data_IF_844560851988
#
_entry.id   IF_844560851988
#
_cell.length_a   1.000
_cell.length_b   1.000
_cell.length_c   1.000
_cell.angle_alpha   90.00
_cell.angle_beta   90.00
_cell.angle_gamma   90.00
#
_symmetry.space_group_name_H-M   'P 1'
#
loop_
_entity.id
_entity.type
_entity.pdbx_description
1 polymer ?
#
# COMPACT_ATOMS: atom_id res chain seq x y z
N UNK A 1 -5.83 16.34 11.03
CA UNK A 1 -5.08 15.98 9.85
C UNK A 1 -4.62 14.57 9.97
N UNK A 2 -4.63 13.60 8.84
CA UNK A 2 -4.40 11.91 8.94
C UNK A 2 -3.14 11.77 7.64
N UNK A 3 -1.63 11.39 8.50
CA UNK A 3 -0.94 11.31 7.22
C UNK A 3 -0.01 10.26 7.82
N UNK A 4 0.84 10.03 6.67
CA UNK A 4 2.10 8.63 6.63
C UNK A 4 2.68 8.60 7.39
N UNK A 5 3.27 8.11 8.41
CA UNK A 5 4.60 8.23 9.01
C UNK A 5 3.94 8.84 10.55
N UNK A 6 2.55 8.59 10.83
CA UNK A 6 2.32 9.41 12.07
C UNK A 6 1.80 7.96 13.20
N UNK A 7 2.07 6.69 12.70
CA UNK A 7 1.94 5.62 13.73
C UNK A 7 3.22 5.48 14.64
N UNK A 8 3.69 6.70 14.59
CA UNK A 8 5.01 6.40 16.04
C UNK A 8 4.59 8.10 17.78
N UNK A 9 4.85 7.69 18.42
CA UNK A 9 4.52 8.48 19.44
C UNK A 9 4.79 10.17 19.17
N UNK A 10 5.98 9.95 18.62
CA UNK A 10 6.76 11.51 18.69
C UNK A 10 6.30 12.13 17.09
N UNK A 11 5.90 11.35 16.40
CA UNK A 11 5.92 12.49 14.96
C UNK A 11 4.38 13.01 14.88
N UNK A 12 3.22 12.20 15.26
CA UNK A 12 2.28 13.34 15.56
C UNK A 12 2.52 14.68 16.82
N UNK A 13 2.82 14.28 17.68
CA UNK A 13 2.77 15.64 18.39
C UNK A 13 3.81 16.64 18.15
N UNK A 14 4.94 16.13 17.34
CA UNK A 14 5.74 17.48 16.17
C UNK A 14 4.75 17.84 15.33
N UNK A 15 4.13 17.20 14.65
CA UNK A 15 3.63 17.65 13.16
C UNK A 15 2.25 18.25 13.91
N UNK A 16 1.82 18.06 15.00
CA UNK A 16 0.29 18.96 15.85
C UNK A 16 1.01 19.85 16.19
N UNK A 17 2.32 20.57 16.87
CA UNK A 17 2.90 21.83 17.41
C UNK A 17 2.79 22.84 16.20
N UNK A 18 3.32 22.04 15.02
CA UNK A 18 3.35 23.33 13.74
C UNK A 18 2.11 23.01 13.20
N UNK A 19 1.09 21.80 12.83
CA UNK A 19 0.08 23.03 12.87
C UNK A 19 -0.64 24.13 13.53
N UNK A 20 -0.69 23.66 14.90
CA UNK A 20 -1.25 24.62 15.87
C UNK A 20 -0.56 26.12 16.11
N UNK A 21 0.73 26.21 15.52
CA UNK A 21 1.16 27.67 15.01
C UNK A 21 0.72 28.22 14.11
N UNK A 22 0.15 27.36 13.08
CA UNK A 22 -0.09 28.10 11.43
C UNK A 22 -1.80 28.08 11.94
N UNK A 23 -2.70 27.17 12.37
CA UNK A 23 -4.26 27.31 12.81
C UNK A 23 -4.52 27.60 14.06
N UNK A 24 -4.14 29.06 14.24
CA UNK A 24 -4.20 29.06 15.82
C UNK A 24 -5.67 29.12 16.17
N UNK A 25 -6.55 29.30 15.10
CA UNK A 25 -8.21 29.18 15.83
C UNK A 25 -8.55 27.82 15.58
N UNK A 26 -8.05 26.80 15.62
CA UNK A 26 -8.71 25.56 14.93
C UNK A 26 -7.93 24.50 16.52
N UNK A 27 -9.10 23.27 16.73
CA UNK A 27 -8.41 22.24 17.44
C UNK A 27 -7.54 20.91 16.66
N UNK A 28 -6.56 21.33 16.53
CA UNK A 28 -5.77 20.38 15.65
C UNK A 28 -5.90 18.62 16.31
N UNK A 29 -6.15 17.85 15.60
CA UNK A 29 -5.77 16.59 15.96
C UNK A 29 -4.85 15.58 14.72
N UNK A 30 -3.90 15.10 15.59
CA UNK A 30 -3.11 14.46 14.19
C UNK A 30 -3.07 12.39 14.70
N UNK A 31 -3.29 11.67 13.36
CA UNK A 31 -3.65 10.82 13.21
C UNK A 31 -2.92 9.73 12.42
N UNK A 32 -2.30 8.77 12.33
CA UNK A 32 -1.88 7.92 10.93
C UNK A 32 -3.28 7.71 9.89
N UNK A 33 -2.97 7.35 8.94
CA UNK A 33 -3.42 7.59 7.64
C UNK A 33 -4.63 6.25 7.72
N UNK A 34 -3.90 5.18 8.37
CA UNK A 34 -5.05 3.93 8.94
C UNK A 34 -6.65 4.29 9.14
N UNK A 35 -6.46 5.46 10.07
CA UNK A 35 -7.99 6.09 10.17
C UNK A 35 -8.54 6.80 9.59
N UNK A 36 -7.93 7.62 8.72
CA UNK A 36 -8.54 7.80 7.52
C UNK A 36 -9.14 7.25 6.77
N UNK A 37 -8.48 5.67 5.97
CA UNK A 37 -9.00 4.86 5.43
C UNK A 37 -10.01 3.65 6.06
N UNK A 38 -10.12 3.73 7.42
CA UNK A 38 -11.53 3.26 8.65
C UNK A 38 -12.19 4.20 8.07
N UNK A 39 -12.24 5.33 8.46
CA UNK A 39 -12.98 6.49 8.00
C UNK A 39 -14.02 6.39 6.99
N UNK A 40 -12.99 6.40 6.26
CA UNK A 40 -13.58 6.49 4.47
C UNK A 40 -14.18 5.13 3.89
N UNK A 41 -14.20 3.81 4.33
CA UNK A 41 -14.96 2.69 4.41
C UNK A 41 -16.39 2.74 5.42
N UNK A 42 -16.30 2.79 6.09
CA UNK A 42 -16.77 2.07 7.51
C UNK A 42 -18.13 3.37 7.50
N UNK A 43 -17.66 4.94 7.20
CA UNK A 43 -18.09 5.94 7.47
C UNK A 43 -19.10 6.31 8.59
N UNK A 44 -19.64 6.91 9.19
CA UNK A 44 -20.16 7.69 10.19
C UNK A 44 -20.94 6.98 10.98
N UNK A 45 -21.44 5.53 10.19
CA UNK A 45 -21.68 4.26 11.01
C UNK A 45 -21.05 3.71 12.10
N UNK A 46 -19.32 3.94 11.89
CA UNK A 46 -18.00 3.44 12.96
C UNK A 46 -18.62 1.90 13.36
N UNK A 47 -19.10 0.81 12.32
CA UNK A 47 -19.43 -0.41 11.84
C UNK A 47 -17.89 -1.00 12.51
N UNK A 48 -18.33 -2.02 12.90
CA UNK A 48 -16.73 -3.38 12.79
C UNK A 48 -16.42 -3.40 11.63
N UNK A 49 -15.36 -3.21 10.96
CA UNK A 49 -14.87 -4.42 10.07
C UNK A 49 -13.28 -4.40 9.67
N UNK A 50 -13.10 -5.33 9.01
CA UNK A 50 -11.39 -5.48 8.99
C UNK A 50 -11.44 -4.25 7.61
N UNK A 51 -9.98 -3.61 7.88
CA UNK A 51 -9.77 -2.47 6.56
C UNK A 51 -8.46 -2.88 6.39
N UNK A 52 -8.45 -2.83 4.41
CA UNK A 52 -7.21 -3.60 3.81
C UNK A 52 -6.66 -2.08 3.19
N UNK A 53 -5.93 -1.79 3.23
CA UNK A 53 -5.33 -0.60 2.63
C UNK A 53 -3.79 -1.03 1.50
N UNK A 54 -4.39 -0.85 0.12
CA UNK A 54 -3.64 -1.44 -1.03
C UNK A 54 -3.21 -0.52 -1.80
N UNK A 55 -2.07 0.30 -1.61
CA UNK A 55 -1.36 1.53 -2.11
C UNK A 55 0.23 1.67 -2.52
N UNK A 56 0.77 2.39 -2.25
CA UNK A 56 1.90 2.37 -2.09
C UNK A 56 2.44 1.18 -1.45
N UNK A 57 2.60 1.15 -0.20
CA UNK A 57 2.44 -0.04 1.14
C UNK A 57 1.00 -0.65 0.99
N UNK A 58 1.13 -1.53 2.19
CA UNK A 58 0.31 -2.50 2.10
C UNK A 58 -0.01 -2.70 3.88
N UNK A 59 -1.68 -2.59 4.45
CA UNK A 59 -1.62 -2.75 5.48
C UNK A 59 -3.28 -3.38 5.51
N UNK A 60 -3.58 -3.88 7.07
CA UNK A 60 -4.56 -4.38 7.32
C UNK A 60 -4.73 -4.55 8.65
N UNK A 61 -5.94 -3.91 9.54
CA UNK A 61 -6.48 -3.99 11.14
C UNK A 61 -7.75 -3.93 10.93
N UNK A 62 -8.03 -4.83 12.11
CA UNK A 62 -9.30 -4.60 12.54
C UNK A 62 -9.99 -3.38 12.91
N UNK A 63 -11.25 -3.01 12.91
CA UNK A 63 -11.58 -1.84 13.71
C UNK A 63 -13.21 -2.21 14.19
N UNK A 64 -13.11 -2.22 15.64
CA UNK A 64 -14.35 -2.73 16.18
C UNK A 64 -15.59 -2.01 16.88
N UNK A 65 -15.45 -0.81 15.94
CA UNK A 65 -16.15 0.50 15.71
C UNK A 65 -16.08 1.59 16.72
N UNK A 66 -15.09 1.12 17.49
CA UNK A 66 -14.45 2.21 18.43
C UNK A 66 -12.73 2.25 18.52
N UNK A 67 -11.97 1.33 18.23
CA UNK A 67 -10.31 1.31 18.50
C UNK A 67 -10.23 0.22 17.35
N UNK A 68 -8.28 0.50 16.77
CA UNK A 68 -8.02 -0.28 16.07
C UNK A 68 -6.96 -1.45 16.41
N UNK A 69 -7.33 -2.61 16.19
CA UNK A 69 -6.54 -3.49 15.92
C UNK A 69 -6.08 -3.81 15.41
N UNK A 70 -4.29 -4.10 15.61
CA UNK A 70 -3.04 -3.86 14.87
C UNK A 70 -2.39 -5.43 14.98
N UNK A 71 -2.81 -6.51 14.24
CA UNK A 71 -2.24 -7.87 14.57
C UNK A 71 -0.80 -7.87 14.38
N UNK A 72 -0.58 -7.31 13.07
CA UNK A 72 0.41 -7.28 12.52
C UNK A 72 1.56 -6.15 12.32
N UNK A 73 2.23 -6.02 12.43
CA UNK A 73 3.51 -4.57 12.97
C UNK A 73 4.09 -4.57 11.51
N UNK A 74 3.82 -3.34 10.67
CA UNK A 74 4.09 -3.45 9.48
C UNK A 74 5.64 -2.87 9.67
N UNK A 75 6.41 -3.56 8.96
CA UNK A 75 7.77 -3.04 9.07
C UNK A 75 8.63 -2.99 7.74
N UNK A 76 7.26 -2.00 6.76
CA UNK A 76 7.84 -1.73 5.57
C UNK A 76 7.96 -2.31 4.52
N UNK A 77 8.06 -1.87 2.95
CA UNK A 77 8.28 -2.54 1.40
C UNK A 77 9.59 -3.26 1.56
N UNK A 78 10.49 -3.18 2.40
CA UNK A 78 11.64 -4.16 2.12
C UNK A 78 11.31 -5.93 2.57
N UNK A 79 10.29 -5.73 3.22
CA UNK A 79 9.97 -7.26 4.36
C UNK A 79 8.93 -7.62 4.16
N UNK A 80 7.79 -6.62 3.98
CA UNK A 80 6.35 -6.60 3.70
C UNK A 80 5.60 -6.22 2.77
N UNK A 81 4.53 -5.58 2.56
CA UNK A 81 3.77 -4.70 2.02
C UNK A 81 3.31 -5.48 0.93
N UNK A 82 3.21 -6.80 0.63
CA UNK A 82 2.56 -7.80 -0.42
C UNK A 82 1.31 -7.17 -0.81
N UNK A 83 0.94 -7.08 -1.89
CA UNK A 83 -0.11 -6.72 -3.07
C UNK A 83 -0.06 -5.27 -3.45
N UNK A 84 0.85 -4.55 -2.19
CA UNK A 84 0.87 -3.03 -2.75
C UNK A 84 1.44 -2.97 -4.11
N UNK A 85 1.55 -1.25 -4.00
CA UNK A 85 2.44 -0.82 -5.72
C UNK A 85 3.81 -1.06 -5.84
N UNK A 86 4.15 -1.06 -4.36
CA UNK A 86 5.82 -1.11 -4.37
C UNK A 86 5.97 -3.11 -4.59
N UNK A 87 5.69 -3.78 -4.12
CA UNK A 87 5.72 -5.28 -4.14
C UNK A 87 5.22 -5.56 -5.74
N UNK A 88 4.23 -4.89 -6.58
CA UNK A 88 4.11 -5.20 -7.69
C UNK A 88 4.87 -4.66 -8.53
N UNK A 89 6.00 -3.20 -8.20
CA UNK A 89 6.35 -2.84 -9.22
C UNK A 89 7.93 -3.66 -8.92
N UNK A 90 8.50 -4.10 -7.40
CA UNK A 90 8.99 -4.57 -7.19
C UNK A 90 9.51 -5.93 -7.93
N UNK A 91 7.67 -6.90 -8.68
CA UNK A 91 8.18 -8.24 -9.40
C UNK A 91 8.16 -7.63 -10.51
N UNK A 92 7.85 -7.00 -11.10
CA UNK A 92 8.15 -6.42 -12.39
C UNK A 92 9.29 -6.22 -12.94
N UNK A 93 10.27 -5.72 -11.82
CA UNK A 93 11.57 -5.29 -12.40
C UNK A 93 12.03 -6.41 -12.24
N UNK A 94 12.07 -7.36 -10.92
CA UNK A 94 12.96 -8.76 -11.52
C UNK A 94 12.36 -9.46 -12.52
N UNK A 95 11.13 -9.67 -12.83
CA UNK A 95 10.72 -10.42 -14.21
C UNK A 95 10.88 -9.68 -15.32
N UNK A 96 11.23 -8.43 -15.20
CA UNK A 96 11.67 -7.90 -16.86
C UNK A 96 13.49 -8.42 -16.85
N UNK A 97 14.07 -8.61 -15.82
CA UNK A 97 15.57 -8.40 -15.54
C UNK A 97 16.13 -9.94 -15.30
N UNK A 98 15.18 -10.37 -14.98
CA UNK A 98 15.40 -12.53 -15.05
C UNK A 98 14.66 -12.98 -16.01
N UNK A 99 14.17 -12.26 -17.19
CA UNK A 99 13.76 -12.63 -18.34
C UNK A 99 12.23 -13.04 -17.98
N UNK A 100 11.68 -13.22 -17.35
CA UNK A 100 10.31 -13.91 -16.77
C UNK A 100 9.33 -13.46 -17.34
N UNK A 101 9.40 -11.89 -17.96
CA UNK A 101 8.02 -11.20 -18.47
C UNK A 101 8.45 -11.52 -19.83
N UNK A 102 6.91 -11.94 -20.87
CA UNK A 102 6.81 -11.78 -21.55
C UNK A 102 7.52 -11.32 -22.85
N UNK A 103 7.97 -11.60 -23.59
CA UNK A 103 9.01 -10.97 -24.78
C UNK A 103 8.07 -9.62 -25.47
N UNK A 104 7.16 -9.36 -25.76
CA UNK A 104 6.11 -8.47 -26.34
C UNK A 104 5.45 -7.81 -24.98
N UNK A 105 5.29 -7.73 -23.91
CA UNK A 105 5.19 -6.91 -22.17
C UNK A 105 6.86 -6.69 -22.40
N UNK A 106 7.59 -7.16 -22.12
CA UNK A 106 9.01 -6.58 -21.95
C UNK A 106 9.48 -5.11 -23.19
N UNK A 107 8.80 -5.39 -24.37
CA UNK A 107 9.30 -4.17 -25.46
C UNK A 107 8.41 -3.14 -24.66
N UNK A 108 7.23 -3.90 -24.31
CA UNK A 108 6.21 -2.30 -23.76
C UNK A 108 6.49 -1.76 -22.67
N UNK A 109 7.47 -2.33 -22.07
CA UNK A 109 7.72 -1.83 -20.47
C UNK A 109 8.72 -1.63 -20.43
N UNK A 110 9.78 -1.72 -21.44
CA UNK A 110 11.05 -0.97 -21.84
C UNK A 110 10.58 0.64 -22.67
N UNK A 111 9.78 0.36 -23.62
CA UNK A 111 9.42 1.69 -23.69
C UNK A 111 8.48 2.63 -23.15
N UNK A 112 7.83 2.10 -21.84
CA UNK A 112 7.35 2.89 -20.94
C UNK A 112 8.20 3.20 -19.95
N UNK A 113 9.18 2.57 -19.41
CA UNK A 113 9.76 2.85 -18.29
C UNK A 113 11.67 3.03 -18.68
N UNK A 114 12.15 4.35 -18.04
CA UNK A 114 13.60 4.43 -18.30
C UNK A 114 14.41 2.92 -17.61
N UNK A 115 14.91 1.94 -18.45
CA UNK A 115 15.41 0.71 -18.10
C UNK A 115 16.69 0.76 -17.55
N UNK A 116 17.71 1.90 -17.65
CA UNK A 116 18.70 2.55 -17.63
C UNK A 116 19.16 1.37 -16.40
N UNK A 117 20.10 0.91 -16.18
CA UNK A 117 20.47 0.08 -14.94
C UNK A 117 20.99 0.73 -13.71
N UNK A 118 21.94 1.83 -13.91
CA UNK A 118 21.81 3.07 -13.00
C UNK A 118 20.81 4.30 -13.11
N UNK A 119 19.81 4.46 -13.83
CA UNK A 119 19.14 5.24 -13.19
C UNK A 119 18.37 4.48 -12.41
N UNK A 120 17.73 3.11 -12.47
CA UNK A 120 17.24 2.70 -11.88
C UNK A 120 17.63 1.89 -10.11
N UNK A 121 19.35 1.96 -10.39
CA UNK A 121 19.95 1.57 -9.05
C UNK A 121 19.93 3.29 -8.21
N UNK A 122 19.94 4.38 -9.23
CA UNK A 122 20.20 5.52 -7.92
C UNK A 122 18.97 5.66 -7.66
N UNK A 123 17.44 5.41 -8.06
CA UNK A 123 16.62 5.42 -7.69
C UNK A 123 16.17 4.51 -6.93
N UNK A 124 16.87 3.41 -6.33
CA UNK A 124 16.31 2.53 -5.35
C UNK A 124 17.63 2.55 -4.32
N UNK A 125 18.52 3.19 -4.25
CA UNK A 125 19.85 3.05 -3.08
C UNK A 125 20.06 4.79 -3.13
N UNK A 126 19.80 5.83 -3.39
CA UNK A 126 20.49 6.91 -3.44
C UNK A 126 19.04 8.41 -3.14
N UNK A 127 18.40 7.80 -4.08
CA UNK A 127 16.84 9.12 -3.85
C UNK A 127 16.08 8.64 -2.45
N UNK A 128 15.36 9.60 -1.77
CA UNK A 128 14.39 8.79 -1.13
C UNK A 128 13.07 8.27 -1.50
N UNK A 129 12.53 7.97 -0.90
CA UNK A 129 11.01 7.21 -1.01
C UNK A 129 11.10 6.22 -1.96
N UNK A 130 12.19 5.20 -2.00
CA UNK A 130 12.33 4.05 -2.97
C UNK A 130 11.01 2.93 -3.61
N UNK A 131 10.33 2.92 -2.01
CA UNK A 131 8.91 2.66 -2.37
C UNK A 131 7.80 2.76 -3.06
N UNK A 132 8.17 4.49 -3.17
CA UNK A 132 6.97 5.21 -4.42
C UNK A 132 7.95 5.16 -5.38
N UNK A 133 8.77 4.96 -5.69
CA UNK A 133 9.33 4.88 -7.12
C UNK A 133 9.25 3.56 -7.82
N UNK A 134 8.99 2.69 -6.60
CA UNK A 134 8.45 0.85 -7.28
C UNK A 134 7.36 1.37 -7.45
N UNK A 135 6.65 1.66 -6.45
CA UNK A 135 4.78 1.89 -6.92
C UNK A 135 4.57 2.56 -7.97
N UNK A 136 5.43 3.22 -8.88
CA UNK A 136 5.22 4.06 -10.22
C UNK A 136 5.49 2.69 -11.56
N UNK A 137 5.92 1.19 -11.09
CA UNK A 137 5.77 0.53 -12.10
C UNK A 137 4.39 -0.33 -11.78
N UNK A 138 3.70 -0.12 -11.13
CA UNK A 138 2.78 -1.02 -10.41
C UNK A 138 1.17 -0.55 -11.49
N UNK A 139 1.05 0.32 -11.98
CA UNK A 139 0.20 1.10 -13.34
C UNK A 139 0.50 0.46 -14.28
N UNK A 140 1.44 -0.50 -14.87
CA UNK A 140 1.65 -1.64 -16.37
C UNK A 140 0.89 -2.43 -15.99
N UNK A 141 0.25 -3.09 -14.63
CA UNK A 141 -0.43 -3.88 -14.35
C UNK A 141 -2.03 -3.77 -14.58
N UNK A 142 -2.13 -2.27 -14.48
CA UNK A 142 -3.63 -1.98 -14.65
C UNK A 142 -3.58 -1.59 -16.45
N UNK A 143 -2.36 -1.16 -17.25
CA UNK A 143 -2.77 -0.91 -18.22
C UNK A 143 -2.51 -2.26 -19.29
N UNK A 144 -2.10 -3.58 -18.61
CA UNK A 144 -1.67 -4.79 -19.40
C UNK A 144 -3.11 -5.54 -18.68
N UNK A 145 -4.45 -5.75 -18.24
CA UNK A 145 -4.90 -6.48 -17.08
C UNK A 145 -5.52 -7.92 -17.79
N UNK A 146 -5.55 -7.54 -19.36
CA UNK A 146 -5.79 -8.84 -20.24
C UNK A 146 -4.83 -9.79 -20.60
N UNK A 147 -3.97 -9.28 -19.90
CA UNK A 147 -2.21 -11.02 -19.76
C UNK A 147 -2.87 -11.52 -19.24
N UNK A 148 -2.53 -12.86 -19.40
CA UNK A 148 -2.60 -13.76 -18.12
C UNK A 148 -1.27 -14.07 -17.61
N UNK A 149 -0.23 -13.40 -17.94
CA UNK A 149 1.10 -12.86 -17.48
C UNK A 149 0.76 -12.15 -15.82
N UNK A 150 -0.18 -11.21 -16.51
CA UNK A 150 -0.46 -9.84 -15.97
C UNK A 150 -1.26 -10.45 -14.17
N UNK A 151 -2.40 -10.71 -14.99
CA UNK A 151 -3.17 -11.92 -14.20
C UNK A 151 -2.73 -12.91 -13.03
N UNK A 152 -1.51 -13.47 -13.43
CA UNK A 152 -1.04 -14.49 -12.46
C UNK A 152 -0.40 -13.52 -11.88
N UNK A 153 0.85 -12.23 -12.27
CA UNK A 153 1.17 -11.59 -10.91
C UNK A 153 0.64 -11.50 -9.75
N UNK A 154 -0.94 -10.38 -10.62
CA UNK A 154 -1.70 -10.31 -9.58
C UNK A 154 -2.38 -10.71 -8.59
N UNK A 155 -2.91 -12.35 -9.33
CA UNK A 155 -3.28 -12.87 -8.27
C UNK A 155 -2.50 -13.62 -7.50
N UNK A 156 -1.01 -13.64 -7.69
CA UNK A 156 0.27 -14.40 -6.59
C UNK A 156 0.30 -13.41 -5.45
N UNK A 157 0.25 -11.83 -5.89
CA UNK A 157 0.53 -10.69 -5.04
C UNK A 157 -0.99 -11.18 -3.83
N UNK A 158 -2.42 -10.75 -4.62
CA UNK A 158 -3.17 -10.93 -3.91
C UNK A 158 -3.67 -11.91 -2.95
N UNK A 159 -3.06 -13.37 -3.35
CA UNK A 159 -3.23 -14.61 -2.48
C UNK A 159 -2.22 -14.07 -1.74
N UNK A 160 -0.92 -14.21 -1.59
CA UNK A 160 -0.27 -13.38 -0.76
C UNK A 160 -0.59 -12.96 0.43
N UNK A 161 -0.87 -11.43 0.22
CA UNK A 161 -1.31 -10.41 1.10
C UNK A 161 -2.85 -11.30 1.93
N UNK A 162 -3.94 -12.27 0.92
CA UNK A 162 -5.18 -12.84 1.92
C UNK A 162 -4.51 -13.61 3.08
N UNK A 163 -3.41 -14.80 2.57
CA UNK A 163 -2.64 -15.33 3.67
C UNK A 163 -1.92 -15.03 4.51
N UNK A 164 -1.24 -13.86 4.31
CA UNK A 164 -0.50 -12.76 5.34
C UNK A 164 -0.80 -12.17 6.35
N UNK A 165 -2.00 -11.23 6.11
CA UNK A 165 -2.56 -9.97 6.66
C UNK A 165 -4.00 -10.12 6.85
N UNK A 166 -5.12 -10.68 6.04
CA UNK A 166 -6.29 -10.80 5.77
C UNK A 166 -7.00 -12.20 6.96
N UNK A 167 -5.91 -13.18 6.48
CA UNK A 167 -6.14 -14.36 7.27
C UNK A 167 -5.36 -14.27 9.44
N UNK A 168 -4.86 -13.64 9.93
CA UNK A 168 -4.52 -12.92 10.90
C UNK A 168 -6.16 -12.67 11.90
N UNK A 169 -7.33 -12.15 11.00
CA UNK A 169 -8.48 -11.45 11.64
C UNK A 169 -9.35 -13.10 11.08
N UNK A 170 -9.08 -14.01 10.67
CA UNK A 170 -9.98 -15.22 10.71
C UNK A 170 -11.27 -15.58 11.64
N UNK A 171 -11.06 -15.19 12.82
CA UNK A 171 -12.57 -15.18 13.34
C UNK A 171 -13.61 -13.70 12.96
N UNK A 172 -12.86 -12.81 12.80
CA UNK A 172 -13.74 -11.48 12.91
C UNK A 172 -14.01 -11.65 11.61
N UNK A 173 -13.22 -11.44 10.10
CA UNK A 173 -13.63 -11.54 9.07
C UNK A 173 -15.48 -13.04 8.66
N UNK A 174 -15.71 -13.68 9.79
CA UNK A 174 -17.20 -14.64 9.40
C UNK A 174 -18.05 -13.70 9.86
N UNK A 175 -17.93 -12.65 10.64
CA UNK A 175 -18.89 -11.43 11.24
C UNK A 175 -19.04 -10.22 10.93
N UNK A 176 -18.06 -9.38 10.31
CA UNK A 176 -17.91 -8.47 9.76
C UNK A 176 -17.49 -8.23 8.35
N UNK A 177 -17.89 -7.04 7.68
CA UNK A 177 -17.44 -7.14 6.36
C UNK A 177 -15.10 -6.47 6.36
N UNK A 178 -15.49 -7.18 5.26
CA UNK A 178 -13.81 -6.51 4.88
C UNK A 178 -13.67 -5.31 3.62
N UNK A 179 -13.21 -4.52 4.15
CA UNK A 179 -13.22 -3.01 2.81
C UNK A 179 -11.80 -3.16 2.58
N UNK A 180 -12.04 -2.55 1.70
CA UNK A 180 -10.59 -2.16 0.69
C UNK A 180 -10.25 -0.49 0.37
N UNK A 181 -8.66 -0.17 0.89
CA UNK A 181 -9.13 1.20 0.53
C UNK A 181 -7.56 1.18 -0.23
N UNK A 182 -7.22 2.75 -1.30
CA UNK A 182 -5.97 2.71 -2.24
C UNK A 182 -5.86 2.59 -3.50
N UNK A 183 -5.16 2.86 -4.18
CA UNK A 183 -4.93 2.79 -5.49
C UNK A 183 -4.89 1.58 -6.09
N UNK A 184 -4.46 0.37 -5.70
CA UNK A 184 -4.38 -1.11 -5.74
C UNK A 184 -5.90 -1.91 -6.04
N UNK A 185 -7.20 -1.55 -5.21
CA UNK A 185 -8.33 -1.86 -5.82
C UNK A 185 -8.82 -1.99 -6.33
N UNK A 186 -8.39 -1.21 -7.63
CA UNK A 186 -8.64 -0.95 -8.96
C UNK A 186 -8.71 -2.02 -9.71
N UNK A 187 -7.70 -2.97 -9.63
CA UNK A 187 -7.34 -4.27 -10.58
C UNK A 187 -8.44 -5.04 -11.12
#
# INVERSE_FOLDING_TARGET
FYGAGCGTVEAPKMLKRVLESIFTNAAVEVKEDTYAAIYSTVGLAHSPAVVCILGTGSNCTYFDGSAIHQLVISLGYSIMDDASGNYFGRQLLRDYYFNFMPHDLKLIFKTRYNMNDDFIKVNLYKQPNPNAYLATFAEFLILNKESTYVQTVIKKGLKSFVETMIMQFKEEIKTVPVHFAGSIYFF
#
